data_IF_063024481423
#
_entry.id   IF_063024481423
#
_cell.length_a   1.000
_cell.length_b   1.000
_cell.length_c   1.000
_cell.angle_alpha   90.00
_cell.angle_beta   90.00
_cell.angle_gamma   90.00
#
_symmetry.space_group_name_H-M   'P 1'
#
loop_
_entity.id
_entity.type
_entity.pdbx_description
1 polymer ?
#
# COMPACT_ATOMS: atom_id res chain seq x y z
N UNK A 1 -2.94 0.52 16.70
CA UNK A 1 -3.37 1.41 15.84
C UNK A 1 -4.02 2.41 16.34
N UNK A 2 -4.47 3.28 15.40
CA UNK A 2 -5.41 4.69 15.84
C UNK A 2 -6.64 4.26 15.90
N UNK A 3 -7.45 4.46 16.77
CA UNK A 3 -8.90 5.65 17.50
C UNK A 3 -9.74 5.90 16.58
N UNK A 4 -9.24 5.51 14.74
CA UNK A 4 -9.71 6.53 14.15
C UNK A 4 -10.47 5.30 13.10
N UNK A 5 -11.75 5.61 12.63
CA UNK A 5 -12.71 4.76 12.23
C UNK A 5 -12.08 4.66 10.82
N UNK A 6 -12.04 2.97 10.43
CA UNK A 6 -11.42 2.69 8.97
C UNK A 6 -12.26 3.55 7.88
N UNK A 7 -11.09 4.12 6.93
CA UNK A 7 -11.30 4.31 5.46
C UNK A 7 -12.96 4.00 5.27
N UNK A 8 -13.46 5.15 4.43
CA UNK A 8 -14.95 4.67 4.08
C UNK A 8 -14.87 4.09 2.69
N UNK A 9 -15.62 3.05 2.53
CA UNK A 9 -15.38 2.17 1.11
C UNK A 9 -14.48 1.95 0.53
N UNK A 10 -14.41 2.11 -1.07
CA UNK A 10 -13.00 1.39 -1.80
C UNK A 10 -11.78 1.71 -1.01
N UNK A 11 -12.03 2.83 -0.41
CA UNK A 11 -10.74 3.02 0.23
C UNK A 11 -9.77 2.01 1.60
N UNK A 12 -11.29 1.28 2.15
CA UNK A 12 -10.82 0.41 2.89
C UNK A 12 -9.99 -0.34 2.65
N UNK A 13 -9.71 -1.20 1.50
CA UNK A 13 -8.93 -2.04 0.00
C UNK A 13 -7.39 -1.32 0.29
N UNK A 14 -7.57 0.16 0.46
CA UNK A 14 -6.20 0.94 0.55
C UNK A 14 -5.41 0.95 1.95
N UNK A 15 -6.43 1.66 2.57
CA UNK A 15 -5.95 1.34 4.15
C UNK A 15 -5.16 -0.16 4.44
N UNK A 16 -6.12 -1.08 4.32
CA UNK A 16 -5.54 -2.40 4.57
C UNK A 16 -4.14 -2.57 3.94
N UNK A 17 -3.84 -2.64 2.42
CA UNK A 17 -3.29 -2.42 1.78
C UNK A 17 -2.09 -2.22 2.26
N UNK A 18 -2.05 -0.38 2.93
CA UNK A 18 -0.89 0.21 3.81
C UNK A 18 -0.30 -0.39 4.30
N UNK A 19 -1.37 -1.08 5.58
CA UNK A 19 -1.35 -1.41 7.17
C UNK A 19 -0.55 -2.72 7.07
N UNK A 20 -0.41 -3.16 5.60
CA UNK A 20 0.44 -4.58 5.52
C UNK A 20 1.81 -4.70 6.41
N UNK A 21 2.40 -2.91 6.20
CA UNK A 21 4.09 -3.65 7.11
C UNK A 21 3.76 -2.54 8.32
N UNK A 22 3.83 -3.32 9.56
CA UNK A 22 4.39 -2.46 10.44
C UNK A 22 5.44 -1.67 9.96
N UNK A 23 6.05 -0.29 10.02
CA UNK A 23 6.91 0.55 10.14
C UNK A 23 7.79 0.60 11.20
N UNK A 24 6.91 0.10 12.81
CA UNK A 24 7.78 0.34 14.20
C UNK A 24 8.76 -1.41 14.05
N UNK A 25 8.38 -2.72 13.49
CA UNK A 25 8.98 -3.43 13.65
C UNK A 25 9.79 -4.11 12.19
N UNK A 26 8.87 -3.22 11.28
CA UNK A 26 9.58 -4.05 9.93
C UNK A 26 8.94 -5.09 9.61
N UNK A 27 7.83 -5.68 10.18
CA UNK A 27 7.20 -6.77 9.42
C UNK A 27 6.36 -6.90 8.64
N UNK A 28 5.89 -7.54 7.81
CA UNK A 28 5.31 -7.28 6.21
C UNK A 28 4.01 -8.47 6.35
N UNK A 29 3.09 -8.56 6.32
CA UNK A 29 2.11 -9.36 6.66
C UNK A 29 1.90 -10.05 5.08
N UNK A 30 2.44 -9.93 4.24
CA UNK A 30 2.29 -9.78 3.00
C UNK A 30 3.86 -10.81 2.90
N UNK A 31 4.41 -11.16 3.61
CA UNK A 31 5.58 -12.41 3.91
C UNK A 31 4.66 -13.91 3.95
N UNK A 32 3.56 -13.20 4.52
CA UNK A 32 2.98 -14.47 4.99
C UNK A 32 1.76 -15.18 4.08
N UNK A 33 1.47 -16.14 3.75
CA UNK A 33 0.59 -17.24 2.79
C UNK A 33 -1.17 -16.09 3.32
N UNK A 34 -1.29 -16.35 4.24
CA UNK A 34 -3.04 -15.77 4.95
C UNK A 34 -2.74 -14.43 4.40
N UNK A 35 -1.58 -13.06 5.16
CA UNK A 35 -1.77 -12.00 4.84
C UNK A 35 -2.03 -11.89 3.03
N UNK A 36 -1.32 -12.30 2.13
CA UNK A 36 -1.32 -12.51 0.39
C UNK A 36 -2.93 -12.68 0.29
N UNK A 37 -3.50 -13.94 0.96
CA UNK A 37 -4.49 -14.75 0.81
C UNK A 37 -5.86 -13.36 0.34
N UNK A 38 -5.63 -12.43 1.88
CA UNK A 38 -6.56 -11.47 2.25
C UNK A 38 -6.87 -11.11 1.07
N UNK A 39 -5.72 -10.13 -0.25
CA UNK A 39 -6.06 -9.69 -0.94
C UNK A 39 -5.87 -10.40 -2.10
N UNK A 40 -6.09 -11.71 -2.48
CA UNK A 40 -6.24 -12.57 -3.45
C UNK A 40 -4.70 -12.53 -4.22
N UNK A 41 -3.71 -12.43 -3.74
CA UNK A 41 -2.39 -12.44 -3.83
C UNK A 41 -1.43 -13.97 -4.14
N UNK A 42 -0.81 -13.99 -4.73
CA UNK A 42 0.36 -15.39 -4.72
C UNK A 42 1.21 -14.77 -4.28
N UNK A 43 2.11 -15.62 -4.05
CA UNK A 43 3.59 -15.16 -3.98
C UNK A 43 4.49 -14.20 -4.54
N UNK A 44 4.02 -14.41 -6.14
CA UNK A 44 4.77 -14.09 -7.01
C UNK A 44 4.03 -12.28 -6.97
N UNK A 45 3.25 -12.39 -6.68
CA UNK A 45 2.54 -10.90 -7.04
C UNK A 45 3.09 -9.94 -5.35
N UNK A 46 3.35 -10.83 -4.24
CA UNK A 46 4.09 -9.96 -3.42
C UNK A 46 4.84 -8.52 -3.68
N UNK A 47 6.21 -8.92 -4.63
CA UNK A 47 6.49 -7.77 -5.12
C UNK A 47 6.27 -6.61 -5.26
N UNK A 48 4.72 -6.92 -6.27
CA UNK A 48 4.33 -5.60 -7.28
C UNK A 48 3.45 -4.94 -6.07
N UNK A 49 2.77 -6.18 -5.41
CA UNK A 49 1.66 -5.38 -3.97
C UNK A 49 2.77 -4.80 -3.43
N UNK A 50 3.96 -4.75 -3.19
CA UNK A 50 4.62 -4.04 -1.83
C UNK A 50 4.98 -2.74 -2.88
N UNK A 51 5.07 -2.83 -4.17
CA UNK A 51 5.91 -1.24 -4.86
C UNK A 51 4.42 -0.42 -4.89
N UNK A 52 3.28 -1.04 -5.12
CA UNK A 52 2.01 0.02 -5.03
C UNK A 52 1.94 0.45 -4.11
N UNK A 53 1.84 -0.69 -2.37
CA UNK A 53 1.42 -0.30 -1.12
C UNK A 53 2.84 1.21 -0.95
N UNK A 54 3.73 0.99 -1.29
CA UNK A 54 4.97 2.14 -1.03
C UNK A 54 4.47 3.21 -2.03
N UNK A 55 3.93 3.03 -3.27
CA UNK A 55 3.73 4.75 -3.93
C UNK A 55 2.30 5.12 -3.52
N UNK A 56 1.47 4.46 -3.29
CA UNK A 56 0.04 4.63 -2.01
C UNK A 56 0.77 5.39 -0.97
N UNK A 57 1.35 4.77 -0.19
CA UNK A 57 2.21 5.46 1.38
C UNK A 57 2.77 6.48 1.31
N UNK A 58 3.31 7.16 0.13
CA UNK A 58 4.13 8.30 -0.37
C UNK A 58 3.18 9.06 -0.93
N UNK A 59 2.08 9.04 -1.37
CA UNK A 59 1.05 9.76 -2.06
C UNK A 59 -0.40 9.87 -0.38
N UNK A 60 -0.12 9.30 0.72
CA UNK A 60 -0.83 9.41 1.47
C UNK A 60 -0.36 10.31 2.33
N UNK A 61 0.81 9.98 2.27
CA UNK A 61 1.89 11.17 3.34
C UNK A 61 2.11 12.64 2.47
N UNK A 62 1.99 12.62 0.85
CA UNK A 62 2.21 14.16 0.34
C UNK A 62 0.86 14.98 1.05
N UNK A 63 -0.18 14.29 0.68
CA UNK A 63 -1.51 14.57 0.91
C UNK A 63 -1.65 14.82 2.20
N UNK A 64 -1.14 14.60 3.42
CA UNK A 64 -1.02 14.65 4.97
C UNK A 64 0.02 16.07 4.68
N UNK A 65 0.38 16.40 4.05
CA UNK A 65 1.35 17.49 4.34
C UNK A 65 2.87 17.06 4.58
N UNK A 66 3.20 15.89 4.16
CA UNK A 66 4.54 15.31 4.67
C UNK A 66 5.18 14.80 3.62
N UNK A 67 6.65 14.91 2.95
CA UNK A 67 7.56 15.19 2.02
C UNK A 67 8.69 13.90 2.06
N UNK A 68 8.11 12.43 2.07
CA UNK A 68 9.11 11.26 2.30
C UNK A 68 10.41 11.63 1.24
N UNK A 69 11.59 11.34 1.81
CA UNK A 69 12.97 11.32 1.02
C UNK A 69 13.12 10.01 0.28
N UNK A 70 13.42 10.32 -1.35
CA UNK A 70 13.72 9.48 -2.17
C UNK A 70 12.65 8.48 -2.74
N UNK A 71 11.30 9.25 -2.46
CA UNK A 71 10.00 8.60 -3.44
C UNK A 71 8.91 9.34 -3.82
N UNK A 72 8.78 9.48 -4.79
CA UNK A 72 7.90 10.56 -5.44
C UNK A 72 6.27 9.94 -5.98
N UNK A 73 5.64 10.65 -5.93
CA UNK A 73 4.29 10.60 -6.12
C UNK A 73 4.19 10.34 -7.40
N UNK A 74 4.55 10.58 -8.43
CA UNK A 74 5.24 10.01 -9.67
C UNK A 74 4.87 8.32 -9.81
N UNK A 75 5.57 8.10 -8.33
CA UNK A 75 5.30 6.36 -8.66
C UNK A 75 4.45 5.88 -8.94
N UNK A 76 3.29 6.81 -8.00
CA UNK A 76 1.58 5.90 -8.46
C UNK A 76 1.36 6.30 -9.86
N UNK A 77 1.71 7.16 -10.46
CA UNK A 77 0.97 7.61 -12.03
C UNK A 77 1.72 6.68 -13.02
N UNK A 78 2.86 5.93 -12.88
CA UNK A 78 3.87 4.89 -13.55
C UNK A 78 2.98 3.92 -13.35
N UNK A 79 2.33 3.44 -12.02
CA UNK A 79 2.14 2.19 -12.34
C UNK A 79 1.24 1.87 -12.63
N UNK A 80 0.05 3.36 -12.17
CA UNK A 80 -1.25 2.75 -13.12
C UNK A 80 -1.32 3.08 -14.52
N UNK A 81 -0.01 3.86 -14.99
CA UNK A 81 0.15 3.78 -16.50
C UNK A 81 0.51 2.82 -17.34
N UNK A 82 1.03 1.69 -16.24
CA UNK A 82 1.51 0.56 -16.92
C UNK A 82 0.59 -0.57 -17.00
N UNK A 83 -0.78 -0.58 -16.13
CA UNK A 83 -1.56 -1.25 -15.77
C UNK A 83 -3.07 -0.50 -15.26
N UNK A 84 -3.57 -0.33 -16.96
CA UNK A 84 -4.22 0.83 -16.51
C UNK A 84 -5.74 0.20 -16.31
N UNK A 85 -6.60 1.09 -14.86
CA UNK A 85 -7.91 0.15 -14.30
C UNK A 85 -8.94 0.89 -15.78
N UNK A 86 -9.58 -0.50 -15.72
CA UNK A 86 -10.59 -0.41 -16.86
C UNK A 86 -12.33 -0.32 -16.05
#
# INVERSE_FOLDING_TARGET
MSDKPPAPGGLALIEALVNTLDIETGADSLDMPEGRAAFGLTERDAVAARELREALRTVCLAHAGHRPRGRSTADLDRLLAAAPLR
#
